data_IF_253502279075
#
_entry.id   IF_253502279075
#
_cell.length_a   1.000
_cell.length_b   1.000
_cell.length_c   1.000
_cell.angle_alpha   90.00
_cell.angle_beta   90.00
_cell.angle_gamma   90.00
#
_symmetry.space_group_name_H-M   'P 1'
#
loop_
_entity.id
_entity.type
_entity.pdbx_description
1 polymer ?
#
# COMPACT_ATOMS: atom_id res chain seq x y z
N UNK A 1 4.26 -4.71 8.37
CA UNK A 1 3.37 -3.78 8.33
C UNK A 1 4.18 -2.60 9.26
N UNK A 2 4.13 -1.51 8.07
CA UNK A 2 4.97 -0.18 8.74
C UNK A 2 3.19 0.81 8.59
N UNK A 3 2.37 1.07 9.83
CA UNK A 3 1.47 2.73 9.73
C UNK A 3 2.27 3.20 10.68
N UNK A 4 1.58 4.60 9.91
CA UNK A 4 1.89 5.85 9.98
C UNK A 4 0.95 6.57 10.09
N UNK A 5 0.88 7.76 11.22
CA UNK A 5 -0.09 8.52 11.88
C UNK A 5 -0.58 9.57 11.34
N UNK A 6 0.36 10.01 9.91
CA UNK A 6 0.11 11.02 9.11
C UNK A 6 1.30 11.10 8.18
N UNK A 7 0.91 12.08 7.12
CA UNK A 7 2.04 12.34 5.79
C UNK A 7 3.61 13.18 6.40
N UNK A 8 3.32 13.56 8.34
CA UNK A 8 4.62 14.58 8.19
C UNK A 8 5.40 13.70 9.27
N UNK A 9 5.15 12.38 9.44
CA UNK A 9 5.79 11.00 10.10
C UNK A 9 6.37 10.49 9.26
N UNK A 10 5.72 10.55 8.06
CA UNK A 10 6.31 9.53 6.65
C UNK A 10 7.51 10.30 6.10
N UNK A 11 7.58 11.92 6.02
CA UNK A 11 8.08 12.89 6.05
C UNK A 11 9.89 12.68 6.54
N UNK A 12 9.40 12.08 7.93
CA UNK A 12 10.26 12.23 8.74
C UNK A 12 11.10 10.98 8.87
N UNK A 13 10.11 10.08 8.79
CA UNK A 13 10.63 8.71 8.92
C UNK A 13 11.55 7.67 7.02
N UNK A 14 10.87 8.90 6.06
CA UNK A 14 11.20 8.32 4.61
C UNK A 14 12.27 9.61 3.94
N UNK A 15 12.71 10.30 4.82
CA UNK A 15 12.82 11.80 4.16
C UNK A 15 13.95 11.60 3.66
N UNK A 16 14.90 10.77 3.43
CA UNK A 16 15.86 9.98 2.35
C UNK A 16 15.58 9.42 0.86
N UNK A 17 15.29 10.09 -0.12
CA UNK A 17 14.96 8.81 -1.25
C UNK A 17 13.90 10.14 -2.10
N UNK A 18 14.78 9.61 -3.55
CA UNK A 18 13.55 10.20 -4.87
C UNK A 18 12.59 10.13 -4.49
N UNK A 19 12.37 8.75 -4.58
CA UNK A 19 11.03 7.84 -4.56
C UNK A 19 10.00 8.17 -3.56
N UNK A 20 10.40 8.14 -2.86
CA UNK A 20 9.49 8.79 -1.14
C UNK A 20 9.55 9.83 -1.25
N UNK A 21 10.15 11.27 -2.06
CA UNK A 21 9.82 12.56 -2.18
C UNK A 21 8.94 13.07 -2.94
N UNK A 22 9.15 11.62 -4.17
CA UNK A 22 7.54 11.95 -5.48
C UNK A 22 5.80 10.75 -4.58
N UNK A 23 6.52 10.16 -3.39
CA UNK A 23 5.21 9.79 -2.73
C UNK A 23 4.55 11.06 -2.07
N UNK A 24 5.27 11.74 -1.92
CA UNK A 24 4.78 13.32 -1.46
C UNK A 24 4.27 14.52 -2.24
N UNK A 25 4.64 14.55 -3.24
CA UNK A 25 4.38 15.05 -4.20
C UNK A 25 2.91 14.73 -4.40
N UNK A 26 3.18 13.40 -4.93
CA UNK A 26 1.50 12.91 -4.99
C UNK A 26 0.82 12.58 -4.20
N UNK A 27 0.93 13.07 -3.48
CA UNK A 27 -0.36 12.68 -1.77
C UNK A 27 -0.88 14.50 -2.08
N UNK A 28 0.15 15.28 -2.05
CA UNK A 28 0.12 16.66 -2.02
C UNK A 28 -0.67 16.92 -3.30
N UNK A 29 -0.95 16.64 -4.47
CA UNK A 29 -1.22 16.58 -5.31
C UNK A 29 -3.09 15.39 -5.85
N UNK A 30 -3.19 14.99 -4.90
CA UNK A 30 -4.61 14.53 -4.60
C UNK A 30 -5.73 14.97 -5.80
N UNK A 31 -6.30 16.50 -4.99
CA UNK A 31 -7.02 17.31 -5.15
C UNK A 31 -7.39 17.48 -6.96
N UNK A 32 -5.80 17.43 -7.76
CA UNK A 32 -6.37 17.02 -8.85
C UNK A 32 -6.51 15.83 -9.78
N UNK A 33 -6.88 14.94 -8.80
CA UNK A 33 -6.58 13.88 -9.54
C UNK A 33 -8.00 13.26 -9.55
N UNK A 34 -8.28 12.79 -10.93
CA UNK A 34 -9.64 12.29 -11.19
C UNK A 34 -9.63 10.56 -10.63
N UNK A 35 -10.73 10.41 -10.03
CA UNK A 35 -11.48 9.33 -8.88
C UNK A 35 -11.21 7.89 -9.99
N UNK A 36 -10.31 6.91 -9.97
CA UNK A 36 -10.45 5.75 -10.62
C UNK A 36 -9.33 5.86 -11.96
N UNK A 37 -8.71 7.11 -12.20
CA UNK A 37 -7.44 7.23 -12.88
C UNK A 37 -5.90 7.20 -12.36
N UNK A 38 -5.65 5.97 -13.43
CA UNK A 38 -4.00 5.84 -12.70
C UNK A 38 -3.05 7.08 -13.30
N UNK A 39 -1.96 7.46 -11.96
CA UNK A 39 -0.95 7.94 -12.68
C UNK A 39 0.54 7.71 -12.73
N UNK A 40 1.07 7.85 -12.95
CA UNK A 40 3.15 7.67 -12.90
C UNK A 40 3.49 8.85 -12.83
N UNK A 41 4.47 9.05 -12.08
CA UNK A 41 5.83 9.61 -12.08
C UNK A 41 7.32 9.14 -12.51
N UNK A 42 7.12 9.14 -13.98
CA UNK A 42 8.47 8.49 -14.52
C UNK A 42 7.73 6.48 -14.59
N UNK A 43 9.00 5.87 -13.85
CA UNK A 43 9.08 4.29 -13.94
C UNK A 43 9.61 3.78 -12.70
N UNK A 44 9.16 5.09 -11.52
CA UNK A 44 9.19 4.72 -9.91
C UNK A 44 8.09 4.75 -9.46
N UNK A 45 6.87 5.32 -9.59
CA UNK A 45 6.17 5.27 -8.68
C UNK A 45 4.45 4.86 -9.63
N UNK A 46 3.68 4.56 -9.07
CA UNK A 46 2.18 4.90 -9.80
C UNK A 46 1.34 5.13 -8.99
N UNK A 47 0.22 5.65 -8.99
CA UNK A 47 -0.72 6.33 -8.04
C UNK A 47 -2.05 6.14 -8.64
N UNK A 48 -3.05 6.28 -7.42
CA UNK A 48 -4.36 6.17 -8.25
C UNK A 48 -5.45 6.40 -6.54
N UNK A 49 -6.29 7.16 -6.61
CA UNK A 49 -7.33 7.53 -6.08
C UNK A 49 -8.65 6.15 -5.77
N UNK A 50 -8.27 5.23 -5.08
CA UNK A 50 -9.27 4.30 -4.76
C UNK A 50 -10.90 4.54 -3.73
N UNK A 51 -12.09 4.02 -3.95
CA UNK A 51 -12.88 3.75 -2.72
C UNK A 51 -13.30 2.72 -3.38
N UNK A 52 -13.13 1.80 -1.60
CA UNK A 52 -13.28 0.34 -1.70
C UNK A 52 -14.33 0.56 -0.45
N UNK A 53 -15.27 -0.87 -0.77
CA UNK A 53 -15.94 -1.13 -0.15
C UNK A 53 -16.10 -2.55 0.20
N UNK A 54 -15.32 -3.51 -0.42
CA UNK A 54 -15.54 -4.73 -0.17
C UNK A 54 -14.53 -5.05 0.34
N UNK A 55 -14.47 -6.48 0.99
CA UNK A 55 -13.59 -7.23 2.25
C UNK A 55 -13.03 -8.35 1.12
N UNK A 56 -11.78 -8.29 0.89
CA UNK A 56 -11.03 -9.21 0.48
C UNK A 56 -10.64 -10.45 0.96
N UNK A 57 -11.14 -11.82 0.21
CA UNK A 57 -11.07 -13.14 0.75
C UNK A 57 -9.59 -13.17 1.10
N UNK A 58 -8.72 -13.00 0.00
CA UNK A 58 -7.55 -13.96 0.31
C UNK A 58 -6.23 -12.43 0.37
N UNK A 59 -4.86 -12.94 1.34
CA UNK A 59 -4.11 -12.55 0.90
C UNK A 59 -3.35 -11.58 -0.12
N UNK A 60 -3.04 -10.58 -0.27
CA UNK A 60 -2.02 -9.87 -1.62
C UNK A 60 -0.84 -9.58 -0.86
N UNK A 61 0.56 -10.65 -1.47
CA UNK A 61 1.40 -10.23 -1.46
C UNK A 61 1.95 -9.37 -2.99
N UNK A 62 2.92 -8.91 -3.15
CA UNK A 62 3.26 -8.12 -3.66
C UNK A 62 5.21 -8.58 -3.87
N UNK A 63 6.01 -8.33 -5.05
CA UNK A 63 7.49 -8.34 -5.55
C UNK A 63 7.73 -7.36 -5.52
N UNK A 64 7.29 -6.95 -6.87
CA UNK A 64 8.32 -5.31 -7.51
C UNK A 64 8.05 -3.80 -7.13
N UNK A 65 6.88 -3.92 -6.51
CA UNK A 65 6.33 -2.70 -5.69
C UNK A 65 6.14 -3.06 -4.08
N UNK A 66 6.51 -1.67 -3.32
CA UNK A 66 5.92 -1.76 -2.30
C UNK A 66 4.38 -0.68 -2.66
N UNK A 67 3.47 -1.44 -1.74
CA UNK A 67 2.39 -0.92 -1.31
C UNK A 67 2.15 0.05 -0.97
N UNK A 68 2.14 1.59 -0.88
CA UNK A 68 1.65 2.64 0.43
C UNK A 68 -0.11 3.05 0.03
N UNK A 69 -0.59 2.78 0.96
CA UNK A 69 -1.86 3.47 0.78
C UNK A 69 -2.18 4.08 2.28
N UNK A 70 -2.46 5.77 1.99
CA UNK A 70 -2.95 6.76 2.63
C UNK A 70 -4.65 7.32 2.35
N UNK A 71 -5.08 7.06 4.07
CA UNK A 71 -6.17 7.18 3.95
C UNK A 71 -6.70 8.27 4.00
N UNK A 72 -7.57 8.52 2.87
CA UNK A 72 -8.22 10.11 2.80
C UNK A 72 -9.65 10.43 3.01
N UNK A 73 -10.63 9.32 3.65
CA UNK A 73 -11.76 9.56 4.56
C UNK A 73 -12.38 7.61 4.81
N UNK A 74 -13.07 7.76 6.20
CA UNK A 74 -13.30 6.77 7.16
C UNK A 74 -12.13 5.76 7.69
N UNK A 75 -12.64 4.43 7.63
CA UNK A 75 -11.46 3.46 8.57
C UNK A 75 -11.82 2.29 8.22
N UNK A 76 -10.67 1.40 8.14
CA UNK A 76 -10.61 0.12 7.65
C UNK A 76 -9.50 -0.97 8.43
N UNK A 77 -10.20 -2.33 8.36
CA UNK A 77 -9.65 -2.83 9.27
C UNK A 77 -8.23 -3.51 7.89
N UNK A 78 -7.52 -3.93 8.80
CA UNK A 78 -6.29 -4.66 7.72
C UNK A 78 -5.89 -5.88 8.09
N UNK A 79 -5.74 -6.89 7.32
CA UNK A 79 -5.09 -8.26 8.05
C UNK A 79 -3.51 -8.36 7.43
N UNK A 80 -2.56 -8.28 7.87
CA UNK A 80 -1.20 -9.01 7.81
C UNK A 80 -0.69 -10.29 8.07
N UNK A 81 -0.07 -10.81 7.32
CA UNK A 81 1.03 -11.43 7.94
C UNK A 81 2.34 -11.14 6.93
N UNK A 82 3.61 -12.03 7.63
CA UNK A 82 4.89 -12.45 6.62
C UNK A 82 4.03 -13.34 5.60
N UNK A 83 4.87 -13.77 4.92
CA UNK A 83 4.41 -14.74 3.37
C UNK A 83 4.80 -15.92 3.95
N UNK A 84 5.92 -16.34 4.80
CA UNK A 84 6.20 -17.74 4.91
C UNK A 84 5.90 -18.25 5.76
N UNK A 85 4.85 -17.46 6.41
CA UNK A 85 3.71 -17.98 7.64
C UNK A 85 1.98 -18.37 6.98
N UNK A 86 2.18 -17.98 5.49
CA UNK A 86 0.47 -18.06 4.57
C UNK A 86 0.73 -19.32 3.69
N UNK A 87 -0.33 -20.05 3.78
CA UNK A 87 -0.52 -21.05 2.59
C UNK A 87 -0.48 -20.34 1.02
N UNK A 88 0.44 -20.17 0.07
CA UNK A 88 0.30 -19.90 -1.14
C UNK A 88 -1.28 -20.78 -1.73
N UNK A 89 -1.85 -19.68 -2.47
CA UNK A 89 -3.12 -20.42 -3.10
C UNK A 89 -3.39 -19.83 -4.50
N UNK A 90 -2.64 -18.94 -5.06
CA UNK A 90 -2.04 -18.99 -6.32
C UNK A 90 -0.94 -18.04 -6.50
N UNK A 91 -0.42 -18.49 -7.72
CA UNK A 91 1.38 -18.42 -7.84
C UNK A 91 1.27 -17.12 -8.25
N UNK A 92 2.48 -16.12 -8.15
CA UNK A 92 2.99 -15.06 -8.64
C UNK A 92 2.85 -15.05 -9.79
N UNK A 93 2.07 -13.73 -10.54
CA UNK A 93 1.91 -13.71 -11.82
C UNK A 93 2.70 -12.25 -12.00
N UNK A 94 3.76 -12.00 -12.88
CA UNK A 94 4.25 -10.58 -13.48
C UNK A 94 3.98 -9.51 -13.84
N UNK A 95 2.50 -9.93 -14.38
CA UNK A 95 1.86 -8.74 -15.38
C UNK A 95 1.14 -7.96 -14.13
N UNK A 96 0.84 -8.65 -12.96
CA UNK A 96 -0.11 -7.66 -11.84
C UNK A 96 0.71 -7.50 -10.55
N UNK A 97 2.08 -7.75 -10.67
CA UNK A 97 2.84 -8.05 -9.74
C UNK A 97 2.32 -8.57 -8.41
N UNK A 98 1.60 -9.57 -8.62
CA UNK A 98 0.74 -10.31 -7.25
C UNK A 98 0.69 -11.60 -7.03
N UNK A 99 0.53 -12.04 -5.95
CA UNK A 99 0.70 -13.44 -5.74
C UNK A 99 -0.89 -13.87 -4.67
N UNK A 100 -1.57 -14.79 -3.85
CA UNK A 100 -2.75 -14.68 -3.66
C UNK A 100 -2.75 -16.12 -2.14
N UNK A 101 -2.36 -15.46 -0.75
CA UNK A 101 -2.74 -16.69 0.05
C UNK A 101 -3.60 -16.64 1.04
N UNK A 102 -3.52 -17.15 1.44
CA UNK A 102 -4.81 -17.76 2.88
C UNK A 102 -4.14 -18.46 4.19
N UNK A 103 -4.37 -18.03 5.44
CA UNK A 103 -4.28 -18.41 6.82
C UNK A 103 -4.42 -16.86 7.43
N UNK A 104 -4.16 -16.71 8.54
CA UNK A 104 -4.47 -16.15 9.90
C UNK A 104 -2.99 -15.05 9.87
N UNK A 105 -3.94 -13.74 10.03
CA UNK A 105 -3.02 -12.52 10.02
C UNK A 105 -3.09 -11.64 11.42
N UNK A 106 -2.36 -10.94 11.41
CA UNK A 106 -2.67 -9.47 12.95
C UNK A 106 -3.63 -8.94 12.49
N UNK A 107 -4.52 -8.19 12.64
CA UNK A 107 -5.53 -7.20 12.23
C UNK A 107 -4.94 -6.19 13.19
N UNK A 108 -5.03 -4.96 12.33
CA UNK A 108 -4.82 -3.57 12.90
C UNK A 108 -6.42 -2.75 12.00
N UNK A 109 -6.34 -1.46 12.76
CA UNK A 109 -7.55 -0.58 12.64
C UNK A 109 -7.17 0.64 12.01
N UNK A 110 -7.03 1.49 10.70
CA UNK A 110 -6.89 2.43 10.40
C UNK A 110 -7.44 3.22 9.81
N UNK A 111 -7.36 4.57 10.26
CA UNK A 111 -8.37 5.39 9.86
C UNK A 111 -8.12 6.72 9.03
N UNK A 112 -8.68 7.74 8.50
CA UNK A 112 -8.40 9.11 8.06
C UNK A 112 -7.54 9.40 8.65
N UNK A 113 -6.48 10.13 7.41
CA UNK A 113 -4.75 10.37 7.64
C UNK A 113 -3.86 9.62 7.87
N UNK A 114 -4.02 8.53 8.27
CA UNK A 114 -3.06 7.34 8.18
C UNK A 114 -2.37 6.96 6.96
N UNK A 115 -1.65 6.36 7.07
CA UNK A 115 -0.60 5.82 6.22
C UNK A 115 -0.30 3.99 6.26
N UNK A 116 -0.20 3.36 5.52
CA UNK A 116 0.09 2.22 5.81
C UNK A 116 1.19 1.86 4.33
N UNK A 117 2.38 1.00 5.37
CA UNK A 117 2.97 0.63 4.30
C UNK A 117 3.63 -0.61 4.33
N UNK A 118 3.08 -1.29 2.88
CA UNK A 118 3.27 -3.13 2.89
C UNK A 118 4.08 -3.22 2.41
N UNK A 119 5.32 -4.12 2.90
CA UNK A 119 6.31 -4.61 2.34
C UNK A 119 6.43 -5.69 1.55
N UNK A 120 7.59 -6.36 0.70
CA UNK A 120 7.09 -7.44 -0.35
C UNK A 120 7.35 -8.54 0.27
N UNK A 121 7.81 -8.54 1.65
CA UNK A 121 8.06 -9.90 2.35
C UNK A 121 6.60 -10.15 3.25
N UNK A 122 5.71 -9.17 2.98
CA UNK A 122 4.66 -9.48 3.65
C UNK A 122 3.30 -9.20 3.24
N UNK A 123 2.06 -10.37 2.86
CA UNK A 123 0.99 -10.43 2.75
C UNK A 123 -0.36 -9.26 3.55
N UNK A 124 -1.29 -8.84 3.07
CA UNK A 124 -2.47 -8.27 3.13
C UNK A 124 -3.80 -8.41 3.00
N UNK A 125 -4.60 -8.18 3.28
CA UNK A 125 -6.59 -8.46 3.21
C UNK A 125 -7.07 -7.17 3.85
N UNK A 126 -7.78 -6.45 2.67
CA UNK A 126 -8.32 -5.50 3.22
C UNK A 126 -10.33 -5.81 3.84
N UNK A 127 -10.47 -5.60 5.16
CA UNK A 127 -11.17 -5.74 5.64
C UNK A 127 -12.36 -4.68 5.80
N UNK A 128 -13.45 -4.62 4.69
CA UNK A 128 -14.43 -3.07 5.24
C UNK A 128 -15.44 -3.40 5.48
N UNK A 129 -15.76 -2.47 6.72
CA UNK A 129 -17.58 -2.57 6.94
C UNK A 129 -17.91 -1.53 6.62
N UNK A 130 -17.16 -0.43 5.86
CA UNK A 130 -18.08 0.46 5.46
C UNK A 130 -17.27 0.82 4.44
N UNK A 131 -17.58 2.06 3.38
CA UNK A 131 -17.08 2.54 2.14
C UNK A 131 -15.12 3.44 2.55
N UNK A 132 -14.83 3.24 2.45
CA UNK A 132 -13.41 4.07 2.48
C UNK A 132 -12.19 4.78 1.46
N UNK A 133 -12.22 5.83 1.22
CA UNK A 133 -11.29 6.38 0.47
C UNK A 133 -10.05 6.64 0.62
N UNK A 134 -8.96 6.24 -0.44
CA UNK A 134 -7.52 6.37 -0.05
C UNK A 134 -6.97 6.24 -1.03
N UNK A 135 -5.51 6.77 -1.21
CA UNK A 135 -4.74 6.68 -2.43
C UNK A 135 -3.70 5.94 -2.18
N UNK A 136 -3.63 4.88 -3.22
CA UNK A 136 -2.68 3.66 -3.78
C UNK A 136 -1.82 3.89 -4.44
N UNK A 137 -0.53 4.16 -3.53
CA UNK A 137 1.11 4.37 -4.51
C UNK A 137 1.60 3.12 -4.39
N UNK A 138 2.25 2.80 -5.73
CA UNK A 138 2.93 1.59 -6.15
C UNK A 138 4.75 2.02 -6.06
N UNK A 139 5.09 1.93 -5.34
CA UNK A 139 6.93 2.54 -5.32
C UNK A 139 7.42 1.21 -5.67
N UNK A 140 8.25 1.35 -6.90
CA UNK A 140 9.34 0.35 -7.34
C UNK A 140 10.31 -0.22 -6.00
N UNK A 141 10.39 -1.23 -6.42
CA UNK A 141 11.82 -1.74 -5.55
C UNK A 141 13.14 -1.87 -6.26
N UNK A 142 13.04 -1.51 -7.70
CA UNK A 142 14.22 -1.34 -8.72
C UNK A 142 15.21 0.11 -8.80
N UNK A 143 16.31 0.14 -8.72
CA UNK A 143 17.14 1.43 -8.01
C UNK A 143 17.12 1.33 -6.74
N UNK A 144 18.25 1.24 -6.45
CA UNK A 144 18.68 1.20 -5.48
C UNK A 144 18.68 1.42 -3.60
N UNK A 145 19.27 0.15 -3.25
CA UNK A 145 19.33 -0.65 -1.85
C UNK A 145 18.15 0.03 -0.43
N UNK A 146 17.63 -0.77 -0.62
CA UNK A 146 16.35 -0.33 0.71
C UNK A 146 17.21 -0.92 1.80
N UNK A 147 18.05 0.02 2.18
CA UNK A 147 18.48 -0.44 3.98
C UNK A 147 17.84 0.78 4.41
N UNK A 148 16.73 0.02 5.27
CA UNK A 148 16.24 1.06 6.16
C UNK A 148 15.44 -0.18 7.39
N UNK A 149 16.34 -0.88 7.31
CA UNK A 149 16.44 -1.41 9.35
C UNK A 149 17.33 -3.04 9.04
#
# INVERSE_FOLDING_TARGET
MRILDNLEQFKQVYHSGRKWQRCVEAINNIDNIRPGVAHSIGDSLSYRVESNSTTDALFVGNRRYFEVHYYLQGQQKIEFAAKDKLQTVACYRDETDREYMKGLGETVQVHEGQMVICDTDEAYRFICDSPVKKVVLKVTIEDGYFLNK
#
